data_IF_179414247626
#
_entry.id   IF_179414247626
#
_cell.length_a   1.000
_cell.length_b   1.000
_cell.length_c   1.000
_cell.angle_alpha   90.00
_cell.angle_beta   90.00
_cell.angle_gamma   90.00
#
_symmetry.space_group_name_H-M   'P 1'
#
loop_
_entity.id
_entity.type
_entity.pdbx_description
1 polymer ?
#
# COMPACT_ATOMS: atom_id res chain seq x y z
N UNK A 1 4.06 -3.85 -20.48
CA UNK A 1 4.16 -3.77 -19.07
C UNK A 1 4.19 -5.20 -18.46
N UNK A 2 5.15 -5.46 -17.70
CA UNK A 2 5.44 -6.83 -17.59
C UNK A 2 4.23 -6.98 -16.26
N UNK A 3 3.70 -8.09 -16.10
CA UNK A 3 2.65 -8.35 -14.99
C UNK A 3 3.40 -8.99 -13.65
N UNK A 4 2.99 -7.92 -12.76
CA UNK A 4 3.67 -8.28 -11.59
C UNK A 4 2.50 -9.61 -10.78
N UNK A 5 3.25 -10.12 -10.16
CA UNK A 5 2.95 -11.37 -9.92
C UNK A 5 2.13 -10.89 -8.67
N UNK A 6 1.43 -12.08 -7.95
CA UNK A 6 0.35 -11.71 -6.63
C UNK A 6 1.77 -11.42 -5.52
N UNK A 7 2.34 -12.65 -5.62
CA UNK A 7 3.21 -12.52 -4.38
C UNK A 7 4.47 -11.69 -4.38
N UNK A 8 4.55 -11.27 -5.17
CA UNK A 8 5.63 -9.09 -5.18
C UNK A 8 4.69 -8.01 -5.25
N UNK A 9 3.18 -8.30 -5.63
CA UNK A 9 2.54 -7.19 -5.22
C UNK A 9 2.09 -6.98 -3.40
N UNK A 10 1.66 -8.13 -2.94
CA UNK A 10 1.69 -8.66 -1.65
C UNK A 10 2.97 -8.06 -0.96
N UNK A 11 4.48 -8.67 -1.52
CA UNK A 11 5.20 -8.13 -0.48
C UNK A 11 5.74 -6.92 -0.85
N UNK A 12 5.01 -5.82 -1.62
CA UNK A 12 5.21 -4.32 -1.98
C UNK A 12 4.57 -3.60 -1.11
N UNK A 13 2.78 -4.59 -0.80
CA UNK A 13 2.27 -3.83 -0.18
C UNK A 13 2.52 -3.72 1.10
N UNK A 14 2.77 -4.86 1.71
CA UNK A 14 3.54 -5.45 3.29
C UNK A 14 4.82 -4.35 3.43
N UNK A 15 5.48 -3.83 2.73
CA UNK A 15 6.55 -3.26 2.95
C UNK A 15 6.47 -1.59 2.06
N UNK A 16 5.25 -1.10 1.75
CA UNK A 16 4.64 0.24 1.44
C UNK A 16 5.86 1.43 1.57
N UNK A 17 6.13 1.54 2.56
CA UNK A 17 7.00 2.70 2.92
C UNK A 17 8.45 2.46 2.33
N UNK A 18 9.00 1.41 1.88
CA UNK A 18 10.52 0.76 1.34
C UNK A 18 10.61 2.09 0.00
N UNK A 19 12.11 2.07 0.39
CA UNK A 19 12.88 3.07 -0.80
C UNK A 19 12.46 2.61 -2.06
N UNK A 20 13.22 0.48 -1.86
CA UNK A 20 13.88 -0.09 -3.13
C UNK A 20 12.30 -0.37 -3.64
N UNK A 21 11.01 0.51 -3.93
CA UNK A 21 10.07 0.35 -4.63
C UNK A 21 9.38 1.53 -5.19
N UNK A 22 9.50 1.63 -6.93
CA UNK A 22 8.91 3.05 -7.24
C UNK A 22 7.86 3.23 -7.36
N UNK A 23 7.15 4.31 -6.83
CA UNK A 23 5.78 5.13 -6.56
C UNK A 23 4.75 4.32 -8.10
N UNK A 24 5.37 3.51 -9.12
CA UNK A 24 5.10 2.88 -9.88
C UNK A 24 4.09 1.27 -9.20
N UNK A 25 5.62 1.18 -9.11
CA UNK A 25 5.19 -0.17 -8.20
C UNK A 25 4.44 -0.67 -7.31
N UNK A 26 4.01 0.35 -6.50
CA UNK A 26 3.41 0.74 -5.38
C UNK A 26 1.99 0.96 -5.59
N UNK A 27 1.72 1.63 -6.97
CA UNK A 27 0.75 1.85 -7.27
C UNK A 27 -0.06 0.80 -7.86
N UNK A 28 0.63 -0.03 -8.41
CA UNK A 28 0.26 -1.32 -9.66
C UNK A 28 0.02 -2.23 -7.88
N UNK A 29 0.93 -2.53 -7.11
CA UNK A 29 0.71 -3.64 -5.82
C UNK A 29 -0.89 -3.17 -4.98
N UNK A 30 -0.92 -1.90 -4.68
CA UNK A 30 -2.18 -1.24 -4.17
C UNK A 30 -3.49 -1.92 -5.09
N UNK A 31 -3.06 -2.08 -6.38
CA UNK A 31 -4.32 -2.18 -7.21
C UNK A 31 -4.80 -3.54 -7.55
N UNK A 32 -3.60 -4.60 -6.99
CA UNK A 32 -3.65 -5.81 -7.19
C UNK A 32 -3.80 -6.34 -6.35
N UNK A 33 -3.66 -6.17 -5.15
CA UNK A 33 -4.07 -6.56 -3.82
C UNK A 33 -5.62 -5.95 -3.36
N UNK A 34 -6.01 -4.76 -3.66
CA UNK A 34 -7.56 -4.34 -3.56
C UNK A 34 -8.61 -5.35 -4.40
N UNK A 35 -7.72 -5.55 -5.62
CA UNK A 35 -9.23 -6.49 -6.38
C UNK A 35 -8.97 -8.31 -5.52
N UNK A 36 -8.16 -8.03 -5.24
CA UNK A 36 -8.27 -9.75 -4.48
C UNK A 36 -9.25 -10.17 -3.31
N UNK A 37 -9.47 -11.52 -3.80
CA UNK A 37 -10.86 -11.76 -3.10
C UNK A 37 -10.75 -12.32 -1.69
N UNK A 38 -9.21 -11.94 -1.17
CA UNK A 38 -8.60 -12.08 0.47
C UNK A 38 -7.26 -11.49 0.35
N UNK A 39 -7.31 -10.74 1.34
CA UNK A 39 -5.94 -10.51 2.14
C UNK A 39 -4.91 -11.50 1.98
N UNK A 40 -5.11 -12.69 2.15
CA UNK A 40 -3.81 -13.36 1.55
C UNK A 40 -2.77 -13.40 2.34
N UNK A 41 -3.10 -13.18 4.31
CA UNK A 41 -2.47 -13.17 5.01
C UNK A 41 -1.27 -11.75 5.45
N UNK A 42 -2.08 -10.54 4.25
CA UNK A 42 -1.34 -9.41 4.83
C UNK A 42 -2.27 -8.90 6.15
N UNK A 43 -1.03 -8.55 6.87
CA UNK A 43 -1.41 -7.77 8.73
C UNK A 43 -2.50 -6.66 8.55
N UNK A 44 -3.17 -6.47 9.42
CA UNK A 44 -3.93 -5.50 9.86
C UNK A 44 -2.85 -3.83 9.77
N UNK A 45 -1.50 -4.15 9.95
CA UNK A 45 -0.77 -2.96 10.33
C UNK A 45 -0.11 -2.79 9.07
N UNK A 46 0.37 -4.03 8.10
CA UNK A 46 0.68 -3.62 6.65
C UNK A 46 -0.63 -2.74 5.90
N UNK A 47 -2.05 -3.01 6.61
CA UNK A 47 -3.75 -2.35 6.09
C UNK A 47 -3.17 -1.13 6.06
N UNK A 48 -3.02 -0.30 7.64
CA UNK A 48 -2.44 0.69 8.44
C UNK A 48 -1.63 1.41 6.94
N UNK A 49 -0.66 0.83 7.16
CA UNK A 49 0.32 1.92 6.18
C UNK A 49 0.06 2.05 5.52
N UNK A 50 -0.25 1.51 4.42
CA UNK A 50 -0.89 1.44 3.24
C UNK A 50 -2.11 2.76 3.05
N UNK A 51 -2.91 2.82 4.34
CA UNK A 51 -3.81 3.63 4.20
C UNK A 51 -3.08 5.17 4.60
N UNK A 52 -2.20 5.07 5.53
CA UNK A 52 -1.57 5.87 5.76
C UNK A 52 -0.81 6.64 4.82
N UNK A 53 -0.01 5.95 4.25
CA UNK A 53 0.53 6.33 2.76
C UNK A 53 -0.05 7.30 1.64
N UNK A 54 -1.30 6.58 1.71
CA UNK A 54 -2.65 7.12 0.63
C UNK A 54 -2.95 8.85 1.04
N UNK A 55 -2.98 8.54 2.43
CA UNK A 55 -3.94 9.60 3.59
C UNK A 55 -2.71 10.52 3.18
N UNK A 56 -1.82 10.64 3.71
CA UNK A 56 -0.80 11.56 3.53
C UNK A 56 -0.29 12.20 2.26
N UNK A 57 -0.07 11.28 1.09
CA UNK A 57 -0.56 11.98 -0.38
C UNK A 57 -1.83 13.04 -0.88
N UNK A 58 -2.82 12.83 0.07
CA UNK A 58 -4.40 13.70 -0.12
C UNK A 58 -4.26 14.63 0.42
N UNK A 59 -3.94 13.95 2.09
CA UNK A 59 -4.83 14.73 3.22
C UNK A 59 -3.51 15.15 4.31
N UNK A 60 -3.80 16.66 4.71
CA UNK A 60 -2.72 17.18 6.05
C UNK A 60 -3.71 16.56 7.21
N UNK A 61 -3.67 15.94 8.18
CA UNK A 61 -4.23 16.30 9.44
C UNK A 61 -3.93 17.75 10.15
N UNK A 62 -5.02 18.05 10.30
CA UNK A 62 -4.89 19.55 10.87
C UNK A 62 -5.55 19.55 12.38
N UNK A 63 -4.96 19.07 13.47
CA UNK A 63 -4.93 18.70 14.81
C UNK A 63 -5.66 19.96 15.21
N UNK A 64 -7.16 20.26 15.46
CA UNK A 64 -7.93 21.34 16.63
C UNK A 64 -7.45 21.49 17.63
N UNK A 65 -6.88 22.31 17.87
CA UNK A 65 -6.32 22.01 19.69
C UNK A 65 -7.35 23.14 20.03
N UNK A 66 -7.86 22.27 21.45
CA UNK A 66 -9.19 22.42 22.17
C UNK A 66 -8.77 24.19 23.13
#
# INVERSE_FOLDING_TARGET
MSKMTIGKACAIFMQIDSKDYTDEEKAIAIHEVMNMPTHMGITKDAMLAVIKYLWNEKYEFIEKGE
#
